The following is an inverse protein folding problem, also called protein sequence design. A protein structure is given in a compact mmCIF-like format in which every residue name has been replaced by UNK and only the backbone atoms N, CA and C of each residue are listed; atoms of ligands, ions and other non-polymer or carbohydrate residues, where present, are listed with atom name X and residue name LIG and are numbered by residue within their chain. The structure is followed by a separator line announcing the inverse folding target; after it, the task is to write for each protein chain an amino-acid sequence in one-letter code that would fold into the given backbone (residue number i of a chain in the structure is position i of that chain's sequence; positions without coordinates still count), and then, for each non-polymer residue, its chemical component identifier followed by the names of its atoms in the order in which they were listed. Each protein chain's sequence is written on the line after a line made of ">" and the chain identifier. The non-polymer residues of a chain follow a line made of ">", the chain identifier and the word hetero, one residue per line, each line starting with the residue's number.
data_IF_167159932524
#
_entry.id   IF_167159932524
#
_cell.length_a   1.000
_cell.length_b   1.000
_cell.length_c   1.000
_cell.angle_alpha   90.00
_cell.angle_beta   90.00
_cell.angle_gamma   90.00
#
_symmetry.space_group_name_H-M   'P 1'
#
loop_
_entity.id
_entity.type
_entity.pdbx_description
1 polymer ?
#
# COMPACT_ATOMS: atom_id res chain seq x y z
N UNK A 1 27.33 67.69 -49.20
CA UNK A 1 27.30 66.95 -48.20
C UNK A 1 26.29 66.29 -48.92
N UNK A 2 26.67 64.66 -48.28
CA UNK A 2 25.71 63.79 -48.62
C UNK A 2 25.44 62.95 -47.22
N UNK A 3 24.03 63.42 -46.83
CA UNK A 3 23.58 62.60 -45.31
C UNK A 3 23.24 61.59 -45.41
N UNK A 4 23.59 60.57 -45.26
CA UNK A 4 23.34 58.69 -45.19
C UNK A 4 22.34 58.88 -43.82
N UNK A 5 21.05 58.45 -43.99
CA UNK A 5 20.16 58.05 -42.84
C UNK A 5 20.47 56.41 -42.89
N UNK A 6 20.35 56.40 -41.57
CA UNK A 6 20.87 54.91 -41.00
C UNK A 6 19.57 54.63 -40.28
N UNK A 7 19.07 53.90 -41.32
CA UNK A 7 17.32 52.96 -40.41
C UNK A 7 17.82 51.86 -39.48
N UNK A 8 17.58 51.87 -38.41
CA UNK A 8 17.93 50.45 -37.19
C UNK A 8 16.21 49.65 -37.80
N UNK A 9 16.80 48.77 -37.36
CA UNK A 9 15.27 47.89 -37.91
C UNK A 9 15.75 47.21 -36.65
N UNK A 10 14.94 47.61 -35.58
CA UNK A 10 14.57 46.53 -34.27
C UNK A 10 13.37 45.04 -34.71
N UNK A 11 14.50 44.63 -34.94
CA UNK A 11 14.24 43.00 -34.70
C UNK A 11 13.28 42.63 -33.26
N UNK A 12 11.98 42.22 -33.07
CA UNK A 12 11.48 42.33 -32.10
C UNK A 12 11.53 40.30 -32.21
N UNK A 13 12.18 39.84 -31.30
CA UNK A 13 12.48 38.51 -30.58
C UNK A 13 11.32 38.15 -30.28
N UNK A 14 10.16 37.48 -30.66
CA UNK A 14 9.01 36.77 -29.53
C UNK A 14 9.20 35.47 -28.81
N UNK A 15 9.78 35.91 -27.62
CA UNK A 15 10.11 34.58 -26.61
C UNK A 15 8.83 33.67 -26.71
N UNK A 16 8.47 32.40 -27.51
CA UNK A 16 7.35 31.63 -27.30
C UNK A 16 7.92 30.82 -26.37
N UNK A 17 7.28 31.25 -24.65
CA UNK A 17 7.55 30.54 -23.52
C UNK A 17 6.60 29.15 -23.78
N UNK A 18 7.08 28.19 -23.98
CA UNK A 18 6.63 26.93 -24.05
C UNK A 18 5.45 26.65 -22.46
N UNK A 19 4.04 26.67 -22.96
CA UNK A 19 2.86 26.69 -22.33
C UNK A 19 2.81 24.94 -22.16
N UNK A 20 4.13 24.65 -20.98
CA UNK A 20 3.72 23.39 -20.45
C UNK A 20 2.67 23.59 -19.66
N UNK A 21 1.54 22.72 -20.21
CA UNK A 21 0.74 22.64 -19.37
C UNK A 21 0.36 21.49 -18.56
N UNK A 22 0.84 21.58 -17.20
CA UNK A 22 0.74 20.91 -16.25
C UNK A 22 -0.55 20.23 -16.69
N UNK A 23 -0.50 19.07 -17.46
CA UNK A 23 -2.00 18.66 -16.99
C UNK A 23 -2.21 17.74 -15.91
N UNK A 24 -2.55 18.71 -14.92
CA UNK A 24 -2.69 17.76 -13.62
C UNK A 24 -3.77 16.84 -13.91
N UNK A 25 -3.40 15.38 -13.86
CA UNK A 25 -3.84 14.36 -13.96
C UNK A 25 -4.74 13.93 -13.09
N UNK A 26 -6.29 14.44 -13.44
CA UNK A 26 -7.00 14.77 -12.93
C UNK A 26 -7.89 13.88 -12.38
N UNK A 27 -8.00 12.51 -11.73
CA UNK A 27 -8.86 11.55 -11.31
C UNK A 27 -9.20 12.11 -10.47
N UNK A 28 -10.91 12.26 -10.29
CA UNK A 28 -11.46 12.92 -9.12
C UNK A 28 -12.17 11.50 -8.93
N UNK A 29 -12.19 11.37 -7.25
CA UNK A 29 -12.58 10.35 -6.80
C UNK A 29 -14.04 10.19 -6.99
N UNK A 30 -14.39 8.87 -7.31
CA UNK A 30 -15.82 8.51 -7.93
C UNK A 30 -16.79 8.41 -6.69
N UNK A 31 -18.00 9.07 -6.92
CA UNK A 31 -19.19 8.53 -6.00
C UNK A 31 -19.50 7.96 -6.46
N UNK A 32 -19.66 6.73 -6.25
CA UNK A 32 -20.38 5.46 -6.23
C UNK A 32 -21.63 5.51 -5.29
N UNK A 33 -21.40 5.36 -3.96
CA UNK A 33 -22.35 6.09 -2.79
C UNK A 33 -23.82 4.54 -2.76
N UNK A 34 -24.04 4.31 -1.90
CA UNK A 34 -24.82 3.03 -1.33
C UNK A 34 -24.18 2.14 -0.66
N UNK A 35 -25.29 1.12 -0.36
CA UNK A 35 -24.82 0.40 0.98
C UNK A 35 -23.81 0.89 2.05
N UNK A 36 -24.33 0.07 3.25
CA UNK A 36 -23.27 0.49 4.45
C UNK A 36 -22.06 -0.66 4.49
N UNK A 37 -20.67 -0.22 5.24
CA UNK A 37 -20.03 -1.27 5.47
C UNK A 37 -20.51 -2.04 6.14
N UNK A 38 -19.76 -3.26 6.10
CA UNK A 38 -20.45 -4.66 6.69
C UNK A 38 -20.55 -4.56 8.01
N UNK A 39 -21.15 -4.85 8.72
CA UNK A 39 -21.36 -5.22 10.66
C UNK A 39 -20.04 -5.05 10.70
N UNK A 40 -19.55 -4.42 11.98
CA UNK A 40 -18.34 -4.73 12.94
C UNK A 40 -17.41 -4.28 11.84
N UNK A 41 -17.22 -3.70 10.93
CA UNK A 41 -16.71 -2.64 10.08
C UNK A 41 -16.33 -1.31 10.20
N UNK A 42 -15.03 -0.94 10.35
CA UNK A 42 -14.66 1.00 10.84
C UNK A 42 -14.13 1.03 9.86
N UNK A 43 -14.36 2.39 9.06
CA UNK A 43 -13.94 3.09 7.77
C UNK A 43 -13.16 4.33 8.19
N UNK A 44 -11.99 4.80 7.88
CA UNK A 44 -11.62 6.17 7.26
C UNK A 44 -11.20 6.53 6.24
N UNK A 45 -11.96 7.48 5.71
CA UNK A 45 -10.80 8.34 4.54
C UNK A 45 -9.09 8.53 4.41
N UNK A 46 -8.48 8.61 3.60
CA UNK A 46 -7.31 9.32 3.53
C UNK A 46 -7.43 10.92 3.99
N UNK A 47 -8.08 11.63 3.21
CA UNK A 47 -8.57 13.01 3.59
C UNK A 47 -9.45 13.32 4.41
N UNK A 48 -9.46 14.56 5.36
CA UNK A 48 -11.04 14.70 6.17
C UNK A 48 -12.21 15.27 5.74
N UNK A 49 -11.54 15.97 4.26
CA UNK A 49 -12.74 16.19 3.46
C UNK A 49 -13.48 15.20 2.25
N UNK A 50 -12.84 14.24 2.50
CA UNK A 50 -13.20 12.83 1.73
C UNK A 50 -14.66 12.04 2.87
N UNK A 51 -15.72 11.89 2.14
CA UNK A 51 -16.31 10.70 2.94
C UNK A 51 -17.11 9.38 2.43
N UNK A 52 -17.17 8.36 3.91
CA UNK A 52 -16.83 7.24 3.11
C UNK A 52 -18.07 6.45 2.91
N UNK A 53 -18.97 7.50 2.85
CA UNK A 53 -19.99 7.65 1.55
C UNK A 53 -20.36 7.36 0.41
N UNK A 54 -19.17 8.14 0.21
CA UNK A 54 -18.84 8.21 -1.39
C UNK A 54 -19.07 6.70 -2.18
N UNK A 55 -18.34 5.81 -1.26
CA UNK A 55 -17.59 4.49 -1.67
C UNK A 55 -19.47 3.54 -1.27
N UNK A 56 -19.81 2.88 -2.33
CA UNK A 56 -20.15 1.68 -2.03
C UNK A 56 -19.98 0.17 -1.62
N UNK A 57 -20.69 -0.44 -0.89
CA UNK A 57 -20.58 -1.26 -0.11
C UNK A 57 -21.95 -2.83 -0.28
N UNK A 58 -21.30 -3.79 -0.48
CA UNK A 58 -22.15 -4.94 -0.66
C UNK A 58 -21.25 -6.44 -0.22
N UNK A 59 -21.85 -6.93 0.84
CA UNK A 59 -21.85 -7.67 1.53
C UNK A 59 -22.32 -9.14 0.28
N UNK A 60 -20.63 -10.16 0.28
CA UNK A 60 -20.47 -10.95 -0.44
C UNK A 60 -19.76 -12.12 0.04
N UNK A 61 -20.67 -13.27 -0.02
CA UNK A 61 -19.99 -14.39 0.49
C UNK A 61 -19.08 -14.48 1.92
N UNK A 62 -18.10 -14.80 1.75
CA UNK A 62 -17.18 -14.51 3.38
C UNK A 62 -16.54 -13.25 3.70
N UNK A 63 -16.47 -11.92 2.58
CA UNK A 63 -16.56 -10.54 2.90
C UNK A 63 -17.61 -9.92 2.03
N UNK A 64 -16.58 -8.53 1.22
CA UNK A 64 -17.18 -7.57 1.05
C UNK A 64 -16.63 -6.99 -0.49
N UNK A 65 -17.78 -6.62 -1.27
CA UNK A 65 -17.41 -5.47 -1.98
C UNK A 65 -17.02 -3.95 -1.78
N UNK A 66 -16.58 -3.62 -2.54
CA UNK A 66 -16.09 -2.22 -2.66
C UNK A 66 -16.02 -1.69 -3.87
N UNK A 67 -16.77 -0.88 -3.89
CA UNK A 67 -16.93 0.31 -5.02
C UNK A 67 -16.21 1.39 -4.52
N UNK A 68 -14.68 1.97 -4.86
CA UNK A 68 -14.05 3.16 -4.04
C UNK A 68 -13.91 3.99 -4.24
N UNK A 69 -14.78 5.50 -3.85
CA UNK A 69 -14.70 6.36 -4.54
C UNK A 69 -13.28 7.09 -3.50
N UNK A 70 -13.37 7.77 -2.67
CA UNK A 70 -11.89 7.89 -1.98
C UNK A 70 -11.13 6.76 -1.69
N UNK A 71 -10.20 6.74 -1.61
CA UNK A 71 -9.16 5.77 -0.39
C UNK A 71 -9.23 5.67 0.91
N UNK A 72 -9.29 4.66 1.06
CA UNK A 72 -9.37 4.23 2.47
C UNK A 72 -9.22 3.16 3.51
N UNK A 73 -8.97 2.88 4.59
CA UNK A 73 -8.46 1.87 5.42
C UNK A 73 -9.84 1.27 6.30
N UNK A 74 -9.97 0.18 6.09
CA UNK A 74 -10.99 -0.71 6.73
C UNK A 74 -10.75 -1.52 7.88
N UNK A 75 -10.97 -1.46 8.88
CA UNK A 75 -10.38 -2.85 10.13
C UNK A 75 -11.83 -2.75 10.92
N UNK A 76 -12.05 -3.94 11.47
CA UNK A 76 -12.67 -4.33 12.60
C UNK A 76 -12.38 -4.19 13.98
N UNK A 77 -12.77 -3.67 15.09
CA UNK A 77 -12.18 -3.75 16.33
C UNK A 77 -11.47 -4.68 16.91
N UNK A 78 -10.58 -5.21 16.44
CA UNK A 78 -9.27 -6.09 16.65
C UNK A 78 -8.22 -5.91 16.90
N UNK A 79 -7.91 -5.47 18.01
CA UNK A 79 -5.94 -5.48 18.74
C UNK A 79 -5.39 -6.74 18.67
N UNK A 80 -4.15 -6.84 17.74
CA UNK A 80 -3.67 -8.19 17.92
C UNK A 80 -2.53 -7.39 18.86
N UNK A 81 -2.28 -8.44 20.38
CA UNK A 81 -0.76 -8.34 21.11
C UNK A 81 0.01 -9.48 20.43
N UNK A 82 1.11 -9.23 20.43
CA UNK A 82 1.74 -10.98 20.36
C UNK A 82 2.22 -11.10 19.07
N UNK A 83 2.46 -12.22 18.86
CA UNK A 83 2.81 -12.80 17.51
C UNK A 83 1.81 -13.19 16.50
N UNK A 84 1.01 -13.14 14.87
CA UNK A 84 0.33 -13.16 14.04
C UNK A 84 0.61 -13.64 12.91
N UNK A 85 -0.59 -14.21 12.14
CA UNK A 85 -0.37 -13.89 10.60
C UNK A 85 -1.58 -13.31 10.50
N UNK A 86 -2.29 -12.71 9.33
CA UNK A 86 -2.96 -12.06 8.95
C UNK A 86 -3.05 -11.89 7.67
N UNK A 87 -3.94 -12.40 6.85
CA UNK A 87 -3.84 -12.57 5.38
C UNK A 87 -5.50 -12.06 4.80
N UNK A 88 -5.60 -11.56 3.84
CA UNK A 88 -6.97 -11.03 2.74
C UNK A 88 -6.89 -11.88 1.23
N UNK A 89 -7.67 -12.05 0.88
CA UNK A 89 -7.55 -12.32 -0.66
C UNK A 89 -8.62 -11.36 -1.10
N UNK A 90 -7.60 -10.51 -2.46
CA UNK A 90 -8.46 -9.45 -3.03
C UNK A 90 -8.62 -9.79 -4.46
N UNK A 91 -9.32 -9.32 -5.10
CA UNK A 91 -10.03 -9.71 -6.86
C UNK A 91 -10.58 -8.20 -6.97
N UNK A 92 -9.53 -7.40 -7.61
CA UNK A 92 -10.23 -6.19 -8.14
C UNK A 92 -10.78 -7.18 -9.58
N UNK A 93 -12.26 -6.19 -9.92
CA UNK A 93 -13.02 -6.61 -10.68
C UNK A 93 -13.13 -5.92 -12.46
N UNK A 94 -12.32 -4.69 -12.30
CA UNK A 94 -11.64 -4.14 -13.55
C UNK A 94 -10.96 -3.00 -13.27
N UNK A 95 -10.56 -2.48 -14.51
CA UNK A 95 -8.92 -1.94 -14.69
C UNK A 95 -9.40 -0.50 -14.00
N UNK A 96 -8.79 -0.40 -13.37
CA UNK A 96 -9.43 1.57 -12.75
C UNK A 96 -8.25 2.43 -14.20
N UNK A 97 -8.65 3.77 -13.88
CA UNK A 97 -8.95 4.58 -14.71
C UNK A 97 -6.93 4.84 -15.16
N UNK A 98 -6.28 5.19 -13.50
CA UNK A 98 -4.63 5.37 -13.68
C UNK A 98 -4.18 3.93 -12.38
N UNK A 99 -3.28 3.11 -12.61
CA UNK A 99 -2.92 2.08 -12.05
C UNK A 99 -2.82 2.19 -10.43
N UNK A 100 -4.40 1.59 -9.56
CA UNK A 100 -4.29 1.95 -8.40
C UNK A 100 -4.53 0.84 -6.81
N UNK A 101 -4.36 1.19 -6.20
CA UNK A 101 -3.68 -0.12 -5.38
C UNK A 101 -4.54 -0.48 -4.14
N UNK A 102 -4.55 -2.26 -3.67
CA UNK A 102 -5.38 -2.62 -2.68
C UNK A 102 -4.61 -3.48 -2.14
N UNK A 103 -4.49 -3.65 -0.37
CA UNK A 103 -3.46 -4.61 0.42
C UNK A 103 -4.07 -4.56 1.89
N UNK A 104 -3.38 -4.95 2.70
CA UNK A 104 -3.05 -4.97 3.93
C UNK A 104 -2.53 -3.65 4.85
N UNK A 105 -3.05 -2.76 5.62
CA UNK A 105 -2.36 -2.46 6.87
C UNK A 105 -2.12 -3.04 8.22
N UNK A 106 -1.27 -3.14 8.88
CA UNK A 106 -1.10 -3.70 10.17
C UNK A 106 -0.53 -2.95 11.28
N UNK A 107 -0.37 -3.05 12.34
CA UNK A 107 0.53 -2.10 13.37
C UNK A 107 -0.61 -0.65 13.74
N UNK A 108 -1.71 -1.06 13.44
CA UNK A 108 -2.62 0.01 14.07
C UNK A 108 -2.97 0.86 15.20
N UNK A 109 -2.29 2.11 15.19
CA UNK A 109 -3.08 2.98 16.15
C UNK A 109 -3.16 4.63 15.80
N UNK A 110 -4.09 4.59 16.43
CA UNK A 110 -4.75 6.18 16.69
C UNK A 110 -5.60 6.08 15.21
N UNK A 111 -6.30 5.19 14.23
CA UNK A 111 -6.55 4.94 13.21
C UNK A 111 -7.93 5.89 13.12
N UNK A 112 -8.41 6.23 14.02
CA UNK A 112 -9.78 6.93 13.96
C UNK A 112 -9.50 8.80 14.63
N UNK A 113 -8.08 8.77 15.17
CA UNK A 113 -7.52 10.42 14.82
C UNK A 113 -6.43 10.92 13.98
N UNK A 114 -5.88 11.81 14.26
CA UNK A 114 -5.13 12.85 13.14
C UNK A 114 -3.62 11.94 13.57
N UNK A 115 -3.55 11.58 14.50
CA UNK A 115 -2.41 10.25 15.32
C UNK A 115 -2.14 8.95 14.43
N UNK A 116 -3.00 8.98 13.36
CA UNK A 116 -3.10 7.58 12.65
C UNK A 116 -1.44 7.12 12.51
N UNK A 117 -0.78 5.68 12.86
CA UNK A 117 -0.15 5.16 12.75
C UNK A 117 -0.14 3.41 12.50
N UNK A 118 0.12 3.52 10.67
CA UNK A 118 -0.02 1.99 10.23
C UNK A 118 1.36 1.44 9.30
N UNK A 119 1.54 0.64 9.00
CA UNK A 119 2.31 -0.06 7.69
C UNK A 119 1.68 -0.62 6.93
N UNK A 120 2.15 -0.70 6.21
CA UNK A 120 0.94 -1.24 5.11
C UNK A 120 1.89 -1.98 3.70
N UNK A 121 1.27 -3.00 3.04
CA UNK A 121 1.72 -3.59 1.97
C UNK A 121 0.44 -3.51 1.18
N UNK A 122 0.74 -2.88 -0.36
CA UNK A 122 -0.01 -2.68 -1.21
C UNK A 122 0.19 -3.57 -2.69
N UNK A 123 -0.46 -3.59 -3.46
CA UNK A 123 -0.58 -4.29 -4.87
C UNK A 123 -0.93 -3.77 -5.84
N UNK A 124 -0.79 -3.42 -7.01
CA UNK A 124 -1.37 -3.06 -8.21
C UNK A 124 -1.51 -3.94 -9.28
N UNK A 125 -2.81 -3.85 -9.78
CA UNK A 125 -2.87 -4.64 -11.44
C UNK A 125 -2.23 -4.92 -12.50
N UNK A 126 -1.19 -4.27 -12.36
CA UNK A 126 -0.05 -4.05 -13.50
C UNK A 126 1.29 -4.93 -13.09
N UNK A 127 0.65 -5.51 -11.41
CA UNK A 127 1.65 -6.64 -11.25
C UNK A 127 3.05 -5.79 -10.14
N UNK A 128 3.09 -4.87 -9.30
CA UNK A 128 3.67 -4.08 -8.78
C UNK A 128 3.68 -4.28 -7.23
N UNK A 129 4.78 -4.15 -6.63
CA UNK A 129 4.42 -4.22 -4.74
C UNK A 129 5.22 -3.10 -4.35
N UNK A 130 3.93 -2.33 -3.34
CA UNK A 130 4.80 -1.53 -2.58
C UNK A 130 4.83 -0.90 -0.72
N UNK A 131 5.58 -1.01 -0.17
CA UNK A 131 5.70 -0.89 1.63
C UNK A 131 6.20 0.76 1.94
N UNK A 132 4.74 0.76 2.48
CA UNK A 132 5.04 2.34 3.11
C UNK A 132 4.37 2.33 4.91
N UNK A 133 4.86 3.30 5.42
CA UNK A 133 4.44 3.24 7.04
C UNK A 133 3.88 4.93 6.82
N UNK A 134 2.95 5.15 7.46
CA UNK A 134 2.19 6.22 7.83
C UNK A 134 2.15 6.31 9.52
N UNK A 135 2.41 7.97 9.61
CA UNK A 135 2.56 8.53 10.90
C UNK A 135 1.97 9.82 10.82
N UNK A 136 0.59 9.88 11.50
CA UNK A 136 -0.23 11.41 11.40
C UNK A 136 -0.58 11.40 9.60
N UNK A 137 -0.13 12.63 9.69
CA UNK A 137 0.25 12.98 7.92
C UNK A 137 1.35 13.08 7.51
N UNK A 138 2.40 11.96 7.61
CA UNK A 138 3.58 12.07 7.30
C UNK A 138 3.56 10.14 6.56
N UNK A 139 3.96 9.98 5.31
CA UNK A 139 4.01 9.19 4.87
C UNK A 139 5.53 8.71 4.74
N UNK A 140 6.26 7.44 5.03
CA UNK A 140 7.35 7.02 4.53
C UNK A 140 7.69 5.72 3.70
N UNK A 141 8.25 6.09 2.62
CA UNK A 141 8.03 4.87 1.84
C UNK A 141 9.01 3.82 2.33
N UNK A 142 8.74 2.52 2.32
CA UNK A 142 9.80 1.10 3.26
C UNK A 142 10.71 0.86 1.41
N UNK A 143 9.12 0.32 0.78
CA UNK A 143 9.74 -0.22 -0.51
C UNK A 143 8.86 0.69 -1.75
N UNK A 144 9.16 1.09 -2.63
CA UNK A 144 9.09 1.90 -3.75
C UNK A 144 8.59 0.79 -4.63
N UNK A 145 7.55 1.25 -5.46
CA UNK A 145 6.61 0.51 -6.43
C UNK A 145 7.94 -0.39 -7.35
N UNK A 146 7.67 -1.48 -7.07
CA UNK A 146 8.40 -2.57 -7.41
C UNK A 146 8.26 -3.86 -8.46
N UNK A 147 8.08 -4.23 -9.85
CA UNK A 147 7.20 -5.38 -10.37
C UNK A 147 7.94 -6.48 -9.59
N UNK A 148 6.78 -7.10 -9.24
CA UNK A 148 6.79 -8.48 -8.56
C UNK A 148 6.13 -9.98 -9.51
N UNK A 149 7.25 -10.39 -9.32
CA UNK A 149 6.26 -11.67 -10.59
C UNK A 149 5.21 -12.91 -9.31
N UNK A 150 5.72 -12.29 -7.69
CA UNK A 150 4.37 -13.06 -7.07
C UNK A 150 3.51 -12.52 -7.05
N UNK A 151 3.01 -11.47 -8.07
CA UNK A 151 1.47 -10.46 -8.26
C UNK A 151 0.93 -10.83 -9.35
N UNK A 152 0.19 -11.71 -9.03
CA UNK A 152 -0.93 -11.90 -10.58
C UNK A 152 -1.66 -10.59 -11.09
N UNK A 153 -1.38 -10.15 -12.60
CA UNK A 153 -1.48 -9.16 -13.68
C UNK A 153 -2.58 -9.34 -13.47
N UNK A 154 -3.56 -8.31 -13.89
CA UNK A 154 -4.95 -8.00 -14.37
C UNK A 154 -4.84 -8.37 -15.37
N UNK A 155 -5.88 -9.11 -16.01
CA UNK A 155 -6.18 -9.55 -17.39
C UNK A 155 -6.99 -8.73 -18.43
N UNK A 156 -7.24 -9.05 -19.58
CA UNK A 156 -7.45 -7.92 -20.78
C UNK A 156 -9.27 -7.36 -20.36
N UNK A 157 -9.51 -7.50 -19.19
CA UNK A 157 -11.21 -7.64 -18.82
C UNK A 157 -10.48 -6.39 -17.27
N UNK A 158 -9.13 -6.33 -16.79
CA UNK A 158 -8.87 -5.73 -15.91
C UNK A 158 -9.05 -6.40 -14.76
N UNK A 159 -9.14 -7.46 -14.74
CA UNK A 159 -9.61 -8.69 -13.32
C UNK A 159 -8.10 -9.24 -12.95
N UNK A 160 -8.11 -9.14 -11.64
CA UNK A 160 -6.85 -9.59 -11.18
C UNK A 160 -7.09 -9.93 -9.57
N UNK A 161 -6.76 -11.64 -9.04
CA UNK A 161 -6.65 -11.94 -7.85
C UNK A 161 -6.10 -12.18 -7.20
N UNK A 162 -5.20 -11.51 -6.01
CA UNK A 162 -4.16 -11.61 -5.37
C UNK A 162 -4.43 -11.97 -3.60
N UNK A 163 -3.62 -12.94 -2.97
CA UNK A 163 -3.98 -13.05 -1.31
C UNK A 163 -2.69 -12.17 -1.17
N UNK A 164 -3.42 -11.47 0.06
CA UNK A 164 -1.61 -11.08 0.81
C UNK A 164 -1.58 -11.39 2.16
N UNK A 165 -0.38 -11.70 2.59
CA UNK A 165 -0.22 -11.90 3.64
C UNK A 165 0.63 -11.39 4.37
N UNK A 166 0.56 -10.67 6.11
CA UNK A 166 1.73 -10.36 6.82
C UNK A 166 1.82 -11.27 7.93
N UNK A 167 2.78 -12.08 7.46
CA UNK A 167 3.30 -12.73 9.20
C UNK A 167 3.84 -12.03 9.80
N UNK A 168 3.38 -11.69 11.02
CA UNK A 168 4.90 -11.35 12.36
C UNK A 168 4.59 -12.49 12.97
N UNK A 169 4.95 -13.35 12.70
CA UNK A 169 5.12 -14.91 13.49
C UNK A 169 6.17 -14.90 14.05
N UNK A 170 7.22 -14.22 13.64
CA UNK A 170 8.76 -13.84 14.45
C UNK A 170 8.93 -12.61 15.12
N UNK A 171 9.81 -12.91 15.80
CA UNK A 171 10.15 -11.49 16.69
C UNK A 171 11.26 -10.95 16.25
N UNK A 172 12.06 -11.57 15.04
CA UNK A 172 12.78 -10.69 14.38
C UNK A 172 12.29 -9.76 13.20
N UNK A 173 11.68 -10.24 12.29
CA UNK A 173 10.88 -9.85 11.46
C UNK A 173 9.35 -9.95 11.04
N UNK A 174 8.96 -8.70 10.45
CA UNK A 174 7.44 -9.19 9.74
C UNK A 174 7.84 -9.44 8.27
N UNK A 175 7.34 -10.49 7.61
CA UNK A 175 7.35 -11.18 6.19
C UNK A 175 6.07 -10.45 5.68
N UNK A 176 5.93 -9.63 4.38
CA UNK A 176 5.08 -9.49 3.64
C UNK A 176 5.19 -10.27 2.34
N UNK A 177 4.04 -11.31 2.21
CA UNK A 177 4.14 -12.23 1.10
C UNK A 177 2.63 -11.46 0.31
N UNK A 178 2.54 -12.23 -0.91
CA UNK A 178 1.74 -11.98 -2.57
C UNK A 178 1.70 -13.24 -2.63
N UNK A 179 0.46 -13.70 -3.06
CA UNK A 179 0.52 -15.47 -3.26
C UNK A 179 1.16 -16.80 -2.78
N UNK A 180 1.24 -16.43 -1.62
CA UNK A 180 2.29 -17.32 -0.74
C UNK A 180 4.08 -16.80 -0.56
N UNK A 181 4.73 -16.25 -1.89
CA UNK A 181 6.10 -15.45 -2.15
C UNK A 181 6.28 -14.61 -1.39
N UNK A 182 7.37 -14.41 -0.77
CA UNK A 182 7.68 -13.05 0.04
C UNK A 182 8.07 -12.24 -0.78
N UNK A 183 7.39 -10.77 -0.65
CA UNK A 183 7.57 -9.92 -1.77
C UNK A 183 8.99 -8.91 -0.63
N UNK A 184 8.58 -9.27 0.76
CA UNK A 184 9.19 -7.92 1.23
C UNK A 184 9.27 -7.82 3.10
N UNK A 185 10.72 -7.90 3.79
CA UNK A 185 10.24 -8.11 4.82
C UNK A 185 10.56 -6.45 5.77
N UNK A 186 10.44 -6.43 6.69
CA UNK A 186 10.88 -5.38 7.87
C UNK A 186 11.26 -5.78 9.29
N UNK A 187 12.84 -5.38 9.25
CA UNK A 187 13.11 -5.81 10.42
C UNK A 187 12.70 -5.71 11.60
N UNK A 188 12.59 -6.38 12.95
CA UNK A 188 11.67 -6.11 13.86
C UNK A 188 12.61 -4.90 14.91
N UNK A 189 13.51 -5.08 14.92
CA UNK A 189 14.43 -4.01 15.05
C UNK A 189 13.96 -2.41 15.00
N UNK A 190 13.13 -2.13 13.45
CA UNK A 190 12.79 -1.01 13.16
C UNK A 190 11.17 -0.51 13.60
N UNK A 191 10.57 -1.92 14.02
CA UNK A 191 9.49 -1.57 14.50
C UNK A 191 9.01 -1.29 16.07
N UNK A 192 9.84 -1.63 17.00
CA UNK A 192 9.58 -1.54 18.07
C UNK A 192 8.32 -2.62 18.95
N UNK A 193 7.04 -2.73 18.17
CA UNK A 193 6.25 -3.60 18.80
C UNK A 193 5.34 -4.02 17.07
N UNK A 194 5.00 -5.45 16.80
CA UNK A 194 3.94 -5.63 15.59
C UNK A 194 1.92 -4.96 16.33
N UNK A 195 2.23 -4.97 17.83
CA UNK A 195 0.95 -4.79 17.98
C UNK A 195 0.40 -3.44 17.59
N UNK A 196 -1.39 -4.02 17.57
CA UNK A 196 -2.19 -2.84 17.03
C UNK A 196 -3.22 -3.80 16.20
N UNK A 197 -3.99 -2.63 15.89
CA UNK A 197 -4.92 -3.15 14.81
C UNK A 197 -4.31 -3.60 13.06
N UNK A 198 -5.12 -4.68 12.61
CA UNK A 198 -4.99 -5.07 11.15
C UNK A 198 -5.84 -4.86 10.19
N UNK A 199 -5.88 -4.80 9.24
CA UNK A 199 -7.12 -3.84 8.45
C UNK A 199 -6.81 -4.20 6.62
N UNK A 200 -7.79 -3.28 5.99
CA UNK A 200 -7.93 -3.30 4.91
C UNK A 200 -7.39 -2.14 4.45
N UNK A 201 -6.64 -1.72 3.04
CA UNK A 201 -6.60 -0.59 2.47
C UNK A 201 -7.22 -0.78 0.70
N UNK A 202 -8.04 0.24 0.52
CA UNK A 202 -8.72 0.06 -0.92
C UNK A 202 -8.21 1.83 -1.50
N UNK A 203 -7.07 2.06 -2.82
CA UNK A 203 -6.85 3.48 -3.04
C UNK A 203 -8.30 3.75 -3.33
N UNK A 204 -8.15 5.10 -4.52
CA UNK A 204 -9.51 5.56 -4.76
C UNK A 204 -9.66 4.62 -6.12
N UNK A 205 -11.05 4.79 -6.41
CA UNK A 205 -11.66 4.37 -8.03
C UNK A 205 -11.68 3.21 -8.52
N UNK A 206 -11.28 2.22 -7.58
CA UNK A 206 -11.00 0.84 -7.04
C UNK A 206 -12.20 -0.08 -7.29
N UNK A 207 -12.43 -1.17 -7.68
CA UNK A 207 -13.70 -2.40 -8.05
C UNK A 207 -12.91 -3.43 -7.51
N UNK A 208 -13.33 -3.79 -6.26
CA UNK A 208 -12.38 -4.87 -5.40
C UNK A 208 -13.28 -5.92 -4.71
N UNK A 209 -13.35 -7.34 -4.42
CA UNK A 209 -14.44 -7.65 -3.93
C UNK A 209 -12.89 -8.82 -2.52
N UNK A 210 -13.16 -8.04 -1.19
CA UNK A 210 -12.82 -8.95 -0.47
C UNK A 210 -13.08 -9.87 0.33
N UNK A 211 -12.11 -11.41 0.38
CA UNK A 211 -12.48 -12.53 0.82
C UNK A 211 -11.70 -12.84 1.78
N UNK A 212 -11.83 -13.64 3.05
CA UNK A 212 -10.66 -14.39 3.64
C UNK A 212 -10.06 -13.46 4.65
N UNK A 213 -10.23 -12.60 4.96
CA UNK A 213 -9.99 -11.78 6.01
C UNK A 213 -9.83 -12.28 7.25
N UNK A 214 -8.75 -12.86 7.49
CA UNK A 214 -8.55 -13.67 9.11
C UNK A 214 -7.21 -13.06 9.42
N UNK A 215 -7.12 -13.00 11.00
CA UNK A 215 -6.24 -12.94 11.72
C UNK A 215 -6.00 -14.24 12.43
N UNK A 216 -4.60 -14.62 12.98
CA UNK A 216 -4.65 -16.21 13.45
C UNK A 216 -3.58 -15.79 14.16
N UNK A 217 -3.62 -15.84 15.36
CA UNK A 217 -2.57 -15.56 16.46
C UNK A 217 -1.59 -16.94 16.26
N UNK A 218 -0.44 -16.35 16.47
CA UNK A 218 0.52 -17.18 16.90
C UNK A 218 1.43 -17.67 17.70
N UNK A 219 1.83 -18.69 18.13
CA UNK A 219 3.48 -19.43 19.43
C UNK A 219 3.96 -17.99 18.70
N UNK A 220 5.21 -17.43 19.77
CA UNK A 220 6.36 -17.40 19.36
C UNK A 220 7.09 -18.26 18.80
N UNK A 221 8.11 -17.73 17.55
CA UNK A 221 8.84 -18.91 17.24
C UNK A 221 10.31 -17.95 17.89
N UNK A 222 10.76 -18.56 18.42
CA UNK A 222 12.17 -17.99 18.72
C UNK A 222 13.10 -17.69 17.44
N UNK A 223 13.82 -16.37 17.97
CA UNK A 223 14.66 -15.96 16.44
C UNK A 223 15.52 -16.93 15.55
N UNK A 224 15.92 -17.41 14.75
CA UNK A 224 16.82 -18.53 14.45
C UNK A 224 18.42 -17.41 15.03
N UNK A 225 18.92 -18.70 16.24
CA UNK A 225 20.10 -18.25 15.81
C UNK A 225 21.43 -18.15 15.51
N UNK A 226 22.19 -17.17 15.04
CA UNK A 226 22.80 -16.98 14.22
C UNK A 226 23.71 -17.95 13.81
N UNK A 227 24.01 -18.07 12.88
CA UNK A 227 25.10 -19.66 12.45
C UNK A 227 26.21 -19.36 13.32
N UNK A 228 26.52 -20.36 13.50
CA UNK A 228 28.13 -20.37 15.49
C UNK A 228 29.05 -19.97 13.93
N UNK A 229 29.88 -19.09 14.07
CA UNK A 229 30.92 -18.83 13.16
C UNK A 229 31.66 -19.95 13.72
N UNK A 230 32.31 -20.68 12.31
CA UNK A 230 33.11 -22.24 12.64
C UNK A 230 34.57 -21.71 12.91
N UNK A 231 34.95 -21.77 14.09
CA UNK A 231 36.26 -21.28 14.60
C UNK A 231 37.01 -22.01 13.78
N UNK A 232 37.70 -21.28 12.93
CA UNK A 232 38.88 -22.18 12.34
C UNK A 232 40.02 -22.60 13.16
N UNK A 233 40.07 -23.81 13.97
CA UNK A 233 41.50 -24.13 14.75
C UNK A 233 42.68 -24.19 13.69
N UNK A 234 43.36 -23.06 14.61
CA UNK A 234 44.52 -23.10 13.47
C UNK A 234 45.48 -24.45 13.99
N UNK A 235 45.80 -25.10 12.93
CA UNK A 235 46.47 -26.31 13.67
C UNK A 235 48.24 -25.59 14.11
N UNK A 236 48.81 -25.69 14.79
CA UNK A 236 50.09 -25.42 15.02
C UNK A 236 50.86 -26.10 14.50
N UNK A 237 51.58 -25.85 13.88
CA UNK A 237 52.90 -26.58 13.26
C UNK A 237 54.58 -26.64 14.09
N UNK A 238 54.50 -27.79 14.97
CA UNK A 238 55.39 -27.74 14.91
C UNK A 238 56.89 -28.21 14.48
N UNK A 239 57.70 -27.58 13.71
CA UNK A 239 58.93 -27.65 13.38
C UNK A 239 60.08 -27.47 14.30
#
# INVERSE_FOLDING_TARGET
>A
MMRRSFTAVSLLVLAATPLAAQMKDHDPDVKAGGGALPAGWTGRTDRENQKLSDAKFETMGTGFHVTSGPAAIYWKDNKVTGPFVANATFTQMKAPMHPEAYGIFFMGKGLATADQNYAYLLVRGDGKVMVKHRAGKDVHTIVDWTDNAAVHKQDAAGKATNTLTVDASRADSVRLKVNGAQVAAMPGSHMGSTDGAVGLRVNHNLDVHVADFAITPQKSSAAMAPPKKATKKMAKAKG
#
